data_IF_781666965573
#
_entry.id   IF_781666965573
#
_cell.length_a   1.000
_cell.length_b   1.000
_cell.length_c   1.000
_cell.angle_alpha   90.00
_cell.angle_beta   90.00
_cell.angle_gamma   90.00
#
_symmetry.space_group_name_H-M   'P 1'
#
loop_
_entity.id
_entity.type
_entity.pdbx_description
1 polymer ?
#
# COMPACT_ATOMS: atom_id res chain seq x y z
N UNK A 1 65.42 25.64 -22.19
CA UNK A 1 64.27 25.55 -21.17
C UNK A 1 62.98 24.34 -22.06
N UNK A 2 63.01 23.50 -21.05
CA UNK A 2 62.11 22.60 -21.31
C UNK A 2 60.83 22.49 -20.42
N UNK A 3 59.82 23.09 -20.63
CA UNK A 3 59.09 23.31 -20.05
C UNK A 3 57.59 21.97 -19.92
N UNK A 4 57.81 21.23 -18.54
CA UNK A 4 57.20 20.17 -18.27
C UNK A 4 55.76 20.67 -17.99
N UNK A 5 54.58 20.31 -18.69
CA UNK A 5 53.04 20.55 -18.21
C UNK A 5 52.98 18.87 -17.49
N UNK A 6 52.36 19.45 -16.13
CA UNK A 6 52.16 18.82 -15.22
C UNK A 6 50.31 18.17 -15.78
N UNK A 7 50.22 16.86 -16.64
CA UNK A 7 49.17 16.62 -16.95
C UNK A 7 47.92 16.67 -15.31
N UNK A 8 47.19 17.32 -15.14
CA UNK A 8 46.07 17.12 -13.81
C UNK A 8 45.61 15.65 -14.02
N UNK A 9 45.85 14.94 -13.51
CA UNK A 9 44.71 13.44 -13.80
C UNK A 9 43.61 13.94 -12.16
N UNK A 10 42.45 13.90 -13.38
CA UNK A 10 41.10 13.87 -12.59
C UNK A 10 40.66 12.83 -12.01
N UNK A 11 41.20 12.65 -10.55
CA UNK A 11 40.45 11.46 -10.05
C UNK A 11 38.82 11.45 -10.05
N UNK A 12 38.43 10.54 -10.40
CA UNK A 12 37.17 9.92 -10.51
C UNK A 12 37.34 9.61 -8.84
N UNK A 13 36.30 10.25 -7.65
CA UNK A 13 36.53 9.70 -6.35
C UNK A 13 35.54 8.84 -6.89
N UNK A 14 35.42 7.63 -5.87
CA UNK A 14 34.56 6.34 -5.88
C UNK A 14 34.12 6.86 -4.89
N UNK A 15 32.88 7.36 -4.75
CA UNK A 15 31.92 7.63 -3.25
C UNK A 15 31.48 6.26 -2.92
N UNK A 16 32.19 5.60 -1.60
CA UNK A 16 31.55 4.65 -1.41
C UNK A 16 30.73 5.09 -0.11
N UNK A 17 29.32 4.58 -0.56
CA UNK A 17 28.36 4.99 0.46
C UNK A 17 28.15 4.59 1.19
N UNK A 18 28.88 5.22 2.51
CA UNK A 18 29.19 4.39 4.34
C UNK A 18 27.88 3.61 4.94
N UNK A 19 26.94 4.59 4.67
CA UNK A 19 25.22 4.15 5.23
C UNK A 19 24.48 5.16 5.00
N UNK A 20 23.19 4.55 4.25
CA UNK A 20 22.07 5.05 3.68
C UNK A 20 21.46 4.45 4.88
N UNK A 21 20.09 5.86 5.13
CA UNK A 21 19.35 5.68 6.28
C UNK A 21 18.57 4.24 5.68
N UNK A 22 17.97 3.27 6.78
CA UNK A 22 17.03 2.52 6.44
C UNK A 22 15.95 2.68 6.43
N UNK A 23 15.46 2.10 4.90
CA UNK A 23 14.85 2.89 3.94
C UNK A 23 14.69 3.51 2.89
N UNK A 24 15.99 4.68 2.47
CA UNK A 24 16.49 5.09 1.33
C UNK A 24 15.95 4.55 0.33
N UNK A 25 16.01 5.07 -1.00
CA UNK A 25 16.01 4.56 -2.01
C UNK A 25 16.17 5.64 -3.09
N UNK A 26 16.97 5.30 -4.23
CA UNK A 26 16.57 6.37 -5.29
C UNK A 26 16.17 6.39 -6.79
N UNK A 27 16.13 7.05 -6.95
CA UNK A 27 14.68 7.19 -8.43
C UNK A 27 15.28 7.95 -9.54
N UNK A 28 15.12 7.82 -10.63
CA UNK A 28 15.36 8.84 -11.84
C UNK A 28 13.95 8.14 -12.92
N UNK A 29 13.75 8.96 -13.01
CA UNK A 29 12.46 9.26 -13.88
C UNK A 29 12.66 9.32 -15.53
N UNK A 30 12.73 8.94 -16.52
CA UNK A 30 12.71 9.23 -17.72
C UNK A 30 11.89 8.62 -18.84
N UNK A 31 12.08 7.99 -19.97
CA UNK A 31 11.61 7.17 -20.56
C UNK A 31 10.86 5.55 -20.24
N UNK A 32 11.53 5.22 -18.99
CA UNK A 32 11.52 4.12 -18.10
C UNK A 32 11.60 4.50 -16.18
N UNK A 33 11.12 4.42 -16.12
CA UNK A 33 11.90 4.27 -14.27
C UNK A 33 12.21 3.52 -13.88
N UNK A 34 13.76 4.33 -13.38
CA UNK A 34 14.73 3.54 -12.85
C UNK A 34 14.63 3.52 -11.28
N UNK A 35 14.88 2.59 -10.68
CA UNK A 35 14.77 2.60 -8.93
C UNK A 35 15.69 1.90 -8.27
N UNK A 36 16.83 2.46 -7.42
CA UNK A 36 17.50 1.43 -6.35
C UNK A 36 17.37 1.62 -4.87
N UNK A 37 16.65 0.67 -4.94
CA UNK A 37 15.86 0.29 -2.84
C UNK A 37 17.45 -0.74 -2.59
N UNK A 38 17.96 0.19 -1.61
CA UNK A 38 18.76 -0.06 -0.77
C UNK A 38 18.22 -0.82 0.75
N UNK A 39 17.57 -0.82 0.87
CA UNK A 39 16.91 -1.93 1.59
C UNK A 39 16.68 -3.32 1.35
N UNK A 40 16.36 -3.16 -0.39
CA UNK A 40 15.35 -4.81 -1.15
C UNK A 40 16.72 -5.51 -1.49
N UNK A 41 17.89 -4.21 -1.64
CA UNK A 41 19.41 -4.61 -1.88
C UNK A 41 19.15 -4.65 -3.73
N UNK A 42 18.25 -4.16 -4.34
CA UNK A 42 17.78 -4.47 -5.60
C UNK A 42 17.72 -3.22 -6.69
N UNK A 43 18.48 -3.26 -7.80
CA UNK A 43 17.95 -2.18 -9.32
C UNK A 43 17.03 -2.80 -9.87
N UNK A 44 16.58 -1.35 -10.54
CA UNK A 44 15.22 -2.28 -11.84
C UNK A 44 15.14 -1.09 -12.36
N UNK A 45 14.91 -1.45 -13.90
CA UNK A 45 14.12 -0.64 -14.59
C UNK A 45 12.70 -0.63 -15.14
N UNK A 46 11.34 -0.30 -14.84
CA UNK A 46 10.28 -0.56 -15.58
C UNK A 46 9.76 0.64 -15.96
N UNK A 47 8.76 0.13 -17.08
CA UNK A 47 8.35 1.10 -18.03
C UNK A 47 6.63 1.44 -17.05
N UNK A 48 6.13 2.90 -17.77
CA UNK A 48 4.94 2.53 -17.05
C UNK A 48 3.66 2.11 -17.50
N UNK A 49 3.77 1.48 -18.95
CA UNK A 49 3.16 0.32 -19.69
C UNK A 49 3.71 -1.15 -18.95
N UNK A 50 4.31 -1.68 -18.55
CA UNK A 50 4.90 -2.80 -17.63
C UNK A 50 4.45 -3.12 -16.68
N UNK A 51 4.57 -1.76 -15.89
CA UNK A 51 3.67 -1.56 -13.96
C UNK A 51 1.73 -1.71 -14.43
N UNK A 52 1.51 -1.22 -15.67
CA UNK A 52 0.02 -1.16 -15.83
C UNK A 52 0.06 -2.97 -16.02
N UNK A 53 0.52 -3.43 -17.16
CA UNK A 53 0.36 -4.49 -17.77
C UNK A 53 0.73 -5.86 -15.97
N UNK A 54 0.96 -5.51 -15.45
CA UNK A 54 1.82 -6.26 -14.36
C UNK A 54 0.38 -6.37 -13.27
N UNK A 55 -0.13 -5.07 -12.81
CA UNK A 55 -1.27 -4.66 -12.17
C UNK A 55 -2.37 -5.67 -12.79
N UNK A 56 -2.41 -5.31 -14.47
CA UNK A 56 -4.17 -6.21 -14.34
C UNK A 56 -3.52 -7.71 -14.74
N UNK A 57 -2.78 -8.21 -14.64
CA UNK A 57 -2.05 -9.72 -14.00
C UNK A 57 -2.50 -9.91 -13.23
N UNK A 58 -1.87 -9.43 -11.78
CA UNK A 58 -2.07 -9.64 -10.72
C UNK A 58 -3.74 -9.65 -10.20
N UNK A 59 -4.25 -8.40 -11.04
CA UNK A 59 -5.35 -8.27 -10.34
C UNK A 59 -6.46 -8.94 -11.25
N UNK A 60 -6.64 -9.45 -12.38
CA UNK A 60 -7.45 -10.14 -13.30
C UNK A 60 -7.14 -11.71 -13.74
N UNK A 61 -5.61 -12.28 -13.52
CA UNK A 61 -5.22 -13.54 -14.12
C UNK A 61 -5.19 -13.15 -15.41
N UNK A 62 -5.04 -12.34 -16.58
CA UNK A 62 -5.10 -12.18 -17.55
C UNK A 62 -4.62 -10.83 -18.25
N UNK A 63 -3.78 -10.90 -19.17
CA UNK A 63 -3.42 -10.00 -20.22
C UNK A 63 -4.54 -8.90 -20.57
N UNK A 64 -5.02 -7.78 -20.39
CA UNK A 64 -5.54 -6.86 -20.86
C UNK A 64 -4.95 -5.85 -21.83
N UNK A 65 -5.20 -5.31 -22.50
CA UNK A 65 -4.48 -3.88 -23.28
C UNK A 65 -3.91 -2.71 -22.39
N UNK A 66 -4.78 -2.60 -21.30
CA UNK A 66 -4.71 -1.50 -20.72
C UNK A 66 -5.22 -1.54 -18.75
N UNK A 67 -4.35 -1.00 -17.91
CA UNK A 67 -5.13 -0.94 -16.98
C UNK A 67 -5.56 0.38 -16.80
N UNK A 68 -6.37 0.62 -16.08
CA UNK A 68 -7.32 1.75 -15.37
C UNK A 68 -6.69 2.17 -14.27
N UNK A 69 -5.03 2.48 -14.01
CA UNK A 69 -4.04 3.11 -13.53
C UNK A 69 -4.38 4.36 -13.30
N UNK A 70 -4.88 5.14 -12.37
CA UNK A 70 -4.56 6.60 -12.67
C UNK A 70 -3.80 7.23 -11.70
N UNK A 71 -3.16 6.85 -10.67
CA UNK A 71 -2.37 6.95 -9.88
C UNK A 71 -1.17 6.42 -9.83
N UNK A 72 0.09 6.54 -10.09
CA UNK A 72 1.39 5.97 -9.77
C UNK A 72 2.28 6.73 -8.83
N UNK A 73 2.52 6.40 -7.54
CA UNK A 73 3.92 6.45 -6.49
C UNK A 73 5.29 6.01 -6.46
N UNK A 74 5.96 6.13 -6.03
CA UNK A 74 7.03 5.37 -5.59
C UNK A 74 7.15 5.96 -4.23
N UNK A 75 6.93 5.22 -3.09
CA UNK A 75 7.19 4.81 -1.98
C UNK A 75 8.52 4.52 -1.34
N UNK A 76 8.82 4.86 -1.07
CA UNK A 76 10.48 4.61 -0.12
C UNK A 76 10.48 4.66 1.64
N UNK A 77 10.60 3.91 2.33
CA UNK A 77 10.56 3.40 3.40
C UNK A 77 11.07 2.39 4.21
N UNK A 78 10.67 2.53 5.48
CA UNK A 78 11.63 1.06 6.53
C UNK A 78 11.63 -0.55 5.98
N UNK A 79 10.54 -0.61 4.64
CA UNK A 79 10.16 -2.04 3.90
C UNK A 79 11.01 -2.05 2.19
N UNK A 80 11.96 -0.57 2.18
CA UNK A 80 11.87 -0.63 1.01
C UNK A 80 10.96 0.28 -0.16
N UNK A 81 11.11 -0.45 -1.12
CA UNK A 81 10.62 0.64 -2.45
C UNK A 81 9.23 -0.77 -2.55
N UNK A 82 8.28 0.49 -2.95
CA UNK A 82 7.02 0.15 -2.99
C UNK A 82 6.60 0.98 -4.26
N UNK A 83 6.04 0.56 -5.45
CA UNK A 83 5.15 0.89 -6.15
C UNK A 83 3.80 1.62 -5.42
N UNK A 84 3.07 2.26 -5.35
CA UNK A 84 1.93 2.91 -5.06
C UNK A 84 0.89 2.72 -6.18
N UNK A 85 0.18 2.04 -6.29
CA UNK A 85 -1.27 2.30 -7.36
C UNK A 85 -2.46 2.60 -7.45
N UNK A 86 -2.98 3.24 -7.42
CA UNK A 86 -5.04 3.97 -7.16
C UNK A 86 -5.30 2.69 -9.10
N UNK A 87 -6.24 2.14 -8.91
CA UNK A 87 -6.57 1.24 -9.73
C UNK A 87 -8.30 0.68 -9.28
N UNK A 88 -8.84 0.04 -10.41
CA UNK A 88 -10.01 -0.20 -9.90
C UNK A 88 -10.12 -2.05 -10.33
N UNK A 89 -10.84 -2.33 -9.10
CA UNK A 89 -11.21 -3.98 -9.78
C UNK A 89 -13.03 -4.18 -9.03
N UNK A 90 -13.20 -4.87 -9.97
CA UNK A 90 -14.67 -5.00 -9.92
C UNK A 90 -15.48 -3.66 -9.67
N UNK A 91 -15.13 -3.04 -10.43
CA UNK A 91 -16.09 -1.43 -10.30
C UNK A 91 -15.87 -0.73 -8.88
N UNK A 92 -14.98 -0.58 -8.23
CA UNK A 92 -14.65 -0.37 -6.82
C UNK A 92 -12.68 0.01 -6.89
N UNK A 93 -13.11 0.93 -6.26
CA UNK A 93 -11.51 2.17 -6.76
C UNK A 93 -10.97 0.94 -5.50
N UNK A 94 -9.33 0.73 -5.40
CA UNK A 94 -8.21 0.05 -5.08
C UNK A 94 -7.35 1.04 -4.81
N UNK A 95 -6.43 0.71 -3.56
CA UNK A 95 -4.99 0.76 -3.43
C UNK A 95 -4.26 -0.47 -3.09
N UNK A 96 -3.13 -0.30 -4.40
CA UNK A 96 -2.20 -1.35 -4.07
C UNK A 96 -0.60 -1.09 -3.94
N UNK A 97 -0.07 -1.49 -2.76
CA UNK A 97 1.30 -1.57 -2.81
C UNK A 97 1.96 -2.52 -3.19
N UNK A 98 2.69 -2.84 -4.00
CA UNK A 98 3.51 -3.28 -4.66
C UNK A 98 5.14 -3.21 -4.38
N UNK A 99 5.49 -4.34 -4.05
CA UNK A 99 6.89 -4.73 -3.60
C UNK A 99 7.44 -5.40 -5.09
N UNK A 100 8.45 -4.48 -5.75
CA UNK A 100 9.18 -4.92 -6.70
C UNK A 100 10.45 -6.10 -6.32
N UNK A 101 10.58 -7.04 -6.83
CA UNK A 101 11.56 -7.95 -6.80
C UNK A 101 11.77 -8.85 -7.99
N UNK A 102 13.19 -8.39 -8.91
CA UNK A 102 13.81 -9.10 -9.92
C UNK A 102 13.12 -8.98 -10.96
N UNK A 103 12.40 -7.48 -10.99
CA UNK A 103 11.30 -7.16 -12.15
C UNK A 103 10.41 -7.61 -11.91
N UNK A 104 9.76 -7.82 -11.18
CA UNK A 104 8.22 -8.84 -11.25
C UNK A 104 7.50 -7.82 -9.93
N UNK A 105 6.18 -6.89 -10.02
CA UNK A 105 5.40 -6.52 -9.36
C UNK A 105 5.08 -8.27 -7.99
N UNK A 106 4.72 -7.32 -6.85
CA UNK A 106 3.66 -8.40 -6.01
C UNK A 106 3.58 -8.03 -5.20
N UNK A 107 2.59 -8.00 -5.20
CA UNK A 107 1.12 -7.63 -3.86
C UNK A 107 1.84 -7.62 -2.53
N UNK A 108 2.03 -6.59 -1.97
CA UNK A 108 2.07 -6.30 -0.56
C UNK A 108 0.87 -6.22 0.14
N UNK A 109 0.23 -5.49 -0.11
CA UNK A 109 -1.30 -5.04 0.17
C UNK A 109 -1.88 -4.58 -0.83
N UNK A 110 -3.52 -4.79 -0.61
CA UNK A 110 -5.07 -4.83 -1.56
C UNK A 110 -5.42 -4.01 -0.67
N UNK A 111 -6.14 -2.71 -0.52
CA UNK A 111 -7.32 -2.29 0.07
C UNK A 111 -8.11 -1.46 -1.05
N UNK A 112 -9.18 -1.81 -0.21
CA UNK A 112 -10.57 -0.54 -0.52
C UNK A 112 -10.08 0.60 -0.55
N UNK A 113 -10.24 1.66 -1.47
CA UNK A 113 -10.39 3.70 -1.34
C UNK A 113 -11.18 3.78 -1.25
N UNK A 114 -11.41 5.03 -0.14
CA UNK A 114 -11.99 6.14 -0.26
C UNK A 114 -12.23 6.69 -1.68
N UNK A 115 -12.94 7.83 -2.09
CA UNK A 115 -12.61 8.52 -2.86
C UNK A 115 -12.10 9.96 -2.39
N UNK A 116 -10.81 9.49 -2.14
CA UNK A 116 -9.44 10.49 -1.61
C UNK A 116 -8.55 10.97 -2.83
N UNK A 117 -9.02 12.24 -3.09
CA UNK A 117 -7.96 12.94 -4.25
C UNK A 117 -6.69 13.16 -3.21
N UNK A 118 -5.94 13.30 -3.85
CA UNK A 118 -4.63 13.65 -3.94
C UNK A 118 -3.17 13.68 -2.68
N UNK A 119 -4.06 12.25 -2.19
CA UNK A 119 -3.14 11.83 -0.92
C UNK A 119 -2.36 10.29 -1.34
N UNK A 120 -0.78 9.50 -1.00
CA UNK A 120 -0.98 8.45 -0.97
C UNK A 120 -1.75 7.73 0.03
N UNK A 121 -2.24 6.59 -0.88
CA UNK A 121 -3.27 5.62 -0.52
C UNK A 121 -2.60 4.53 0.02
N UNK A 122 -3.34 4.51 1.72
CA UNK A 122 -2.89 3.44 2.49
C UNK A 122 -4.04 1.90 2.04
N UNK A 123 -5.15 2.52 1.66
CA UNK A 123 -6.74 1.45 1.50
C UNK A 123 -7.01 0.76 2.97
N UNK A 124 -8.19 0.62 2.76
CA UNK A 124 -8.93 -0.25 4.01
C UNK A 124 -8.65 -1.93 3.47
N UNK A 125 -8.37 -2.63 4.81
CA UNK A 125 -8.87 -4.19 4.78
C UNK A 125 -10.44 -4.30 4.12
N UNK A 126 -10.05 -5.31 3.51
CA UNK A 126 -11.76 -5.75 3.22
C UNK A 126 -12.44 -6.95 4.03
N UNK A 127 -13.39 -6.50 4.38
CA UNK A 127 -14.17 -7.15 5.20
C UNK A 127 -13.59 -7.08 6.48
N UNK A 128 -12.46 -5.88 7.10
CA UNK A 128 -12.35 -5.53 8.67
C UNK A 128 -12.75 -4.44 9.20
N UNK A 129 -13.28 -4.28 10.26
CA UNK A 129 -13.54 -3.00 10.74
C UNK A 129 -13.17 -2.68 12.43
N UNK A 130 -12.34 -1.69 12.72
CA UNK A 130 -11.90 -1.60 13.97
C UNK A 130 -13.35 -1.00 14.48
N UNK A 131 -13.60 -2.07 16.21
CA UNK A 131 -14.79 -1.18 16.81
C UNK A 131 -14.45 -1.41 18.14
N UNK A 132 -14.50 0.09 18.91
CA UNK A 132 -14.87 0.70 19.94
C UNK A 132 -16.12 0.28 20.87
N UNK A 133 -15.76 -0.41 21.68
CA UNK A 133 -16.90 -0.54 23.02
C UNK A 133 -16.47 0.61 23.83
N UNK A 134 -17.71 0.69 24.59
CA UNK A 134 -17.74 1.64 26.01
C UNK A 134 -17.61 0.34 27.41
N UNK A 135 -17.95 -0.62 27.22
CA UNK A 135 -17.58 -2.00 27.87
C UNK A 135 -16.85 -2.68 27.41
N UNK A 136 -16.40 -3.66 27.69
CA UNK A 136 -16.03 -5.06 27.61
C UNK A 136 -17.04 -6.48 27.23
N UNK A 137 -18.32 -5.97 27.83
CA UNK A 137 -19.51 -6.99 27.93
C UNK A 137 -20.15 -6.67 27.08
N UNK A 138 -20.23 -5.68 26.16
CA UNK A 138 -20.54 -4.94 25.13
C UNK A 138 -20.35 -6.22 23.91
N UNK A 139 -19.43 -6.71 23.86
CA UNK A 139 -18.43 -7.91 23.07
C UNK A 139 -19.37 -8.80 22.55
N UNK A 140 -20.45 -9.07 23.65
CA UNK A 140 -21.18 -10.46 23.52
C UNK A 140 -22.61 -9.62 22.49
N UNK A 141 -22.50 -8.35 21.99
CA UNK A 141 -23.75 -7.82 21.57
C UNK A 141 -23.15 -7.99 19.52
N UNK A 142 -21.63 -7.74 19.83
CA UNK A 142 -21.07 -8.42 18.58
C UNK A 142 -21.21 -9.35 18.13
N UNK A 143 -21.03 -10.58 19.11
CA UNK A 143 -21.30 -12.15 18.93
C UNK A 143 -22.58 -12.26 18.73
N UNK A 144 -23.50 -12.12 18.94
CA UNK A 144 -25.11 -12.08 19.51
C UNK A 144 -25.45 -12.45 17.55
N UNK A 145 -26.65 -13.19 17.76
CA UNK A 145 -27.55 -13.52 16.85
C UNK A 145 -27.58 -12.37 15.89
N UNK A 146 -27.72 -11.50 16.46
CA UNK A 146 -28.41 -10.56 15.60
C UNK A 146 -26.96 -9.65 14.34
N UNK A 147 -25.71 -10.10 14.29
CA UNK A 147 -24.83 -9.89 13.69
C UNK A 147 -23.96 -10.96 12.60
N UNK A 148 -24.79 -11.90 13.51
CA UNK A 148 -24.07 -13.77 13.12
C UNK A 148 -24.74 -13.66 11.95
N UNK A 149 -25.63 -12.96 11.01
CA UNK A 149 -25.31 -12.98 9.18
C UNK A 149 -24.19 -11.67 8.47
N UNK A 150 -24.37 -11.18 9.44
CA UNK A 150 -22.91 -10.03 8.78
C UNK A 150 -21.54 -10.39 9.44
N UNK A 151 -21.34 -10.49 10.71
CA UNK A 151 -20.02 -10.67 11.44
C UNK A 151 -19.88 -12.21 11.15
N UNK A 152 -18.24 -12.32 10.88
CA UNK A 152 -17.73 -14.01 10.40
C UNK A 152 -16.98 -14.12 11.94
N UNK A 153 -16.38 -13.14 12.18
CA UNK A 153 -15.64 -13.07 13.92
C UNK A 153 -15.22 -11.50 14.30
N UNK A 154 -15.23 -11.85 15.85
CA UNK A 154 -15.12 -10.65 16.68
C UNK A 154 -13.77 -11.72 17.23
N UNK A 155 -12.30 -9.99 17.30
CA UNK A 155 -11.16 -10.57 18.27
C UNK A 155 -10.75 -9.45 18.97
N UNK A 156 -10.53 -9.04 20.10
CA UNK A 156 -9.80 -8.27 21.01
C UNK A 156 -8.72 -7.56 20.17
N UNK A 157 -8.45 -6.68 19.94
CA UNK A 157 -7.14 -5.88 20.10
C UNK A 157 -6.75 -5.37 21.10
N UNK A 158 -7.35 -4.70 21.77
CA UNK A 158 -6.99 -4.10 23.10
C UNK A 158 -7.89 -3.62 24.13
N UNK A 159 -8.11 -3.73 25.14
CA UNK A 159 -9.31 -3.12 26.35
C UNK A 159 -10.50 -3.64 25.35
N UNK A 160 -10.94 -2.62 25.41
CA UNK A 160 -12.53 -2.36 24.64
C UNK A 160 -12.68 -2.25 23.33
N UNK A 161 -11.12 -2.28 22.54
CA UNK A 161 -10.99 -2.20 20.97
C UNK A 161 -11.09 -3.19 20.17
N UNK A 162 -11.86 -3.80 19.39
CA UNK A 162 -12.44 -5.07 18.72
C UNK A 162 -11.95 -4.84 17.62
N UNK A 163 -11.63 -5.91 16.74
CA UNK A 163 -11.27 -6.38 15.13
C UNK A 163 -12.58 -6.96 14.90
N UNK A 164 -13.59 -6.56 14.18
CA UNK A 164 -14.45 -6.76 13.10
C UNK A 164 -14.43 -7.61 12.01
N UNK A 165 -14.20 -8.96 12.38
CA UNK A 165 -13.93 -9.25 10.35
C UNK A 165 -15.38 -9.96 9.89
N UNK A 166 -16.16 -9.30 8.97
CA UNK A 166 -17.49 -9.91 8.38
C UNK A 166 -17.10 -10.59 7.59
N UNK A 167 -18.22 -11.44 7.18
CA UNK A 167 -18.44 -12.10 5.92
C UNK A 167 -18.15 -11.71 4.83
N UNK A 168 -17.84 -12.81 3.67
CA UNK A 168 -17.03 -12.18 1.95
C UNK A 168 -17.65 -11.34 1.31
N UNK A 169 -19.63 -11.85 1.93
CA UNK A 169 -20.90 -11.53 1.07
C UNK A 169 -20.63 -9.58 1.45
N UNK A 170 -20.01 -9.45 2.22
CA UNK A 170 -20.00 -7.98 3.17
C UNK A 170 -18.36 -7.38 2.43
N UNK A 171 -18.15 -7.88 1.81
CA UNK A 171 -16.54 -7.54 1.40
C UNK A 171 -16.99 -6.09 -0.05
N UNK A 172 -16.14 -5.24 0.42
CA UNK A 172 -16.14 -3.84 -0.25
C UNK A 172 -18.12 -3.07 -0.01
N UNK A 173 -18.89 -3.64 1.20
CA UNK A 173 -19.54 -2.86 1.45
C UNK A 173 -19.57 -2.67 3.25
N UNK A 174 -18.28 -2.42 3.44
CA UNK A 174 -18.33 -1.98 4.95
C UNK A 174 -19.07 -0.86 5.41
N UNK A 175 -18.76 0.21 4.44
CA UNK A 175 -20.31 1.48 5.46
C UNK A 175 -21.46 0.93 5.62
N UNK A 176 -21.96 -0.34 4.91
CA UNK A 176 -23.48 -0.10 5.11
C UNK A 176 -23.00 -0.96 6.50
N UNK A 177 -22.03 -1.95 6.85
CA UNK A 177 -21.97 -2.82 7.79
C UNK A 177 -21.11 -2.04 9.39
N UNK A 178 -20.56 -0.89 8.83
CA UNK A 178 -20.48 0.48 9.68
C UNK A 178 -21.50 1.34 10.17
N UNK A 179 -22.67 1.71 9.21
CA UNK A 179 -23.57 2.22 9.46
C UNK A 179 -24.49 1.71 10.35
N UNK A 180 -25.36 0.26 10.07
CA UNK A 180 -25.43 -0.61 10.98
C UNK A 180 -25.17 -1.15 12.40
N UNK A 181 -23.98 -1.16 12.49
CA UNK A 181 -23.10 -1.01 13.77
C UNK A 181 -23.44 -0.11 15.12
N UNK A 182 -23.44 1.20 13.62
CA UNK A 182 -23.26 2.69 14.87
C UNK A 182 -24.55 2.88 15.30
N UNK A 183 -25.83 1.68 14.74
CA UNK A 183 -26.94 1.73 15.79
C UNK A 183 -27.11 1.59 16.87
N UNK A 184 -26.13 1.01 17.17
CA UNK A 184 -25.83 0.33 19.12
C UNK A 184 -25.02 0.67 19.72
N UNK A 185 -24.88 1.71 20.02
CA UNK A 185 -24.30 2.64 21.01
C UNK A 185 -23.42 2.06 21.57
N UNK A 186 -22.25 2.11 20.76
CA UNK A 186 -21.03 1.70 20.00
C UNK A 186 -19.85 2.70 20.52
N UNK A 187 -18.81 3.18 21.24
CA UNK A 187 -17.92 4.33 21.18
C UNK A 187 -17.75 4.66 19.68
N UNK A 188 -17.04 3.29 18.88
CA UNK A 188 -16.91 4.16 17.39
C UNK A 188 -16.86 2.77 16.50
N UNK A 189 -16.87 3.12 15.46
CA UNK A 189 -16.70 2.03 14.60
C UNK A 189 -16.21 2.77 12.94
N UNK A 190 -15.05 1.98 12.74
CA UNK A 190 -13.76 2.72 11.62
C UNK A 190 -13.22 1.55 10.88
N UNK A 191 -13.15 2.09 9.17
CA UNK A 191 -12.04 1.28 8.53
C UNK A 191 -11.05 0.50 9.03
N UNK A 192 -10.65 -0.68 9.12
CA UNK A 192 -9.24 -1.02 8.98
C UNK A 192 -8.52 -0.76 7.99
N UNK A 193 -7.83 -0.22 8.56
CA UNK A 193 -6.57 0.23 7.54
C UNK A 193 -5.31 -0.16 7.13
N UNK A 194 -4.44 -0.19 6.29
CA UNK A 194 -2.77 -0.89 6.06
C UNK A 194 -2.38 -0.31 6.88
N UNK A 195 -1.55 -0.64 7.66
CA UNK A 195 -0.08 0.35 8.06
C UNK A 195 0.64 -0.05 7.21
N UNK A 196 1.09 1.22 6.39
CA UNK A 196 2.61 1.41 6.06
C UNK A 196 3.94 1.72 6.21
N UNK A 197 4.67 1.28 6.29
CA UNK A 197 6.04 2.19 6.92
C UNK A 197 6.09 3.53 6.44
N UNK A 198 6.40 4.32 7.86
CA UNK A 198 6.59 5.79 7.22
C UNK A 198 8.01 6.03 6.18
N UNK A 199 8.16 6.44 4.68
CA UNK A 199 8.62 6.99 4.04
C UNK A 199 8.21 7.95 3.45
N UNK A 200 9.16 8.33 2.53
CA UNK A 200 9.31 9.45 1.70
C UNK A 200 8.47 9.22 0.09
N UNK A 201 7.46 9.64 -0.39
CA UNK A 201 6.47 9.67 -1.52
C UNK A 201 6.85 10.56 -2.34
N UNK A 202 7.46 9.46 -3.89
CA UNK A 202 7.16 10.92 -5.26
C UNK A 202 6.59 10.29 -6.19
N UNK A 203 4.77 11.38 -6.46
CA UNK A 203 4.43 11.00 -7.78
C UNK A 203 4.98 10.99 -8.90
N UNK A 204 5.27 9.15 -9.76
CA UNK A 204 5.42 9.71 -11.00
C UNK A 204 4.51 9.82 -11.81
N UNK A 205 4.75 10.49 -13.08
CA UNK A 205 4.38 10.78 -14.76
C UNK A 205 4.38 10.06 -15.32
#
# INVERSE_FOLDING_TARGET
MIGLMIAASVMAEDVSVQSLSDGACWYEQGDALRIASFNDRESILITRDEVEYQVEELLYGKKREKALTSDLTLHCGGYGSSLVVKSEFNNRPICLWLKLNKGKLQIRSMGGLEQTKNELCDGYKWGELIVGLKSIDQKQLLESEQFHSMIKSVSVISGTTMKVVLKDEFHGKEYAAMDELKKHNLKYVELNFYQHPVGEAAPLK
#
